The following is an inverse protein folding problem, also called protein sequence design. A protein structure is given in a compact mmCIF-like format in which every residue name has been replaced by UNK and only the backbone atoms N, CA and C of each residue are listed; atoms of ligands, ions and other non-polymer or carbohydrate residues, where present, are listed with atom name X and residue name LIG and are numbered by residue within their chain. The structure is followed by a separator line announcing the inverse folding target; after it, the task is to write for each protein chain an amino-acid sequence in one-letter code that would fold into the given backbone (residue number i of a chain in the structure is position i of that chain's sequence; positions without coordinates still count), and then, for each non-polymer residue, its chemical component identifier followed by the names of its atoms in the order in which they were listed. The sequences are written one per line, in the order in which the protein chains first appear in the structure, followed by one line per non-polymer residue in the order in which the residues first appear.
data_IF_329865751166
#
_entry.id   IF_329865751166
#
_cell.length_a   1.000
_cell.length_b   1.000
_cell.length_c   1.000
_cell.angle_alpha   90.00
_cell.angle_beta   90.00
_cell.angle_gamma   90.00
#
_symmetry.space_group_name_H-M   'P 1'
#
loop_
_entity.id
_entity.type
_entity.pdbx_description
1 polymer ?
#
# COMPACT_ATOMS: atom_id res chain seq x y z
N UNK A 1 -6.40 10.89 -20.25
CA UNK A 1 -5.84 9.41 -19.72
C UNK A 1 -4.55 9.35 -19.06
N UNK A 2 -4.43 8.39 -18.15
CA UNK A 2 -3.58 8.51 -16.86
C UNK A 2 -3.07 7.17 -17.03
N UNK A 3 -1.60 7.33 -17.36
CA UNK A 3 -0.86 6.71 -17.66
C UNK A 3 -0.46 5.98 -15.99
N UNK A 4 -0.57 4.26 -16.48
CA UNK A 4 -0.08 3.57 -15.03
C UNK A 4 1.15 3.04 -15.27
N UNK A 5 1.57 2.75 -14.00
CA UNK A 5 2.64 1.88 -13.90
C UNK A 5 2.50 0.77 -12.61
N UNK A 6 2.89 -0.01 -13.21
CA UNK A 6 2.64 -1.56 -12.08
C UNK A 6 3.88 -1.66 -11.30
N UNK A 7 5.02 -1.12 -11.02
CA UNK A 7 5.82 -1.47 -10.39
C UNK A 7 6.83 0.09 -9.81
N UNK A 8 6.97 -0.23 -8.96
CA UNK A 8 7.88 1.00 -7.95
C UNK A 8 9.04 0.68 -7.24
N UNK A 9 10.41 0.99 -7.88
CA UNK A 9 11.60 0.74 -6.31
C UNK A 9 11.73 1.69 -5.60
N UNK A 10 11.00 1.07 -3.87
CA UNK A 10 11.02 1.98 -2.94
C UNK A 10 12.87 2.33 -2.40
N UNK A 11 12.78 3.30 -1.58
CA UNK A 11 14.13 4.18 -1.24
C UNK A 11 14.67 2.85 -0.48
N UNK A 12 14.06 1.72 0.57
CA UNK A 12 14.91 1.01 0.89
C UNK A 12 15.34 -0.02 -0.09
N UNK A 13 15.01 -0.34 -1.79
CA UNK A 13 15.19 -1.00 -2.90
C UNK A 13 14.35 -2.52 -2.78
N UNK A 14 13.44 -1.93 -2.12
CA UNK A 14 12.02 -3.22 -1.89
C UNK A 14 11.43 -2.55 -3.45
N UNK A 15 10.72 -3.88 -4.34
CA UNK A 15 10.32 -3.22 -5.44
C UNK A 15 8.88 -4.03 -4.94
N UNK A 16 7.98 -2.81 -4.84
CA UNK A 16 6.22 -2.68 -4.61
C UNK A 16 5.77 -3.16 -5.97
N UNK A 17 4.78 -3.94 -5.95
CA UNK A 17 3.82 -3.87 -6.76
C UNK A 17 2.71 -3.58 -6.72
N UNK A 18 1.66 -3.10 -7.63
CA UNK A 18 0.58 -3.10 -8.06
C UNK A 18 -1.21 -4.23 -7.90
N UNK A 19 -1.90 -3.74 -7.22
CA UNK A 19 -2.95 -5.09 -7.90
C UNK A 19 -2.95 -5.19 -9.00
N UNK A 20 -3.43 -4.27 -10.02
CA UNK A 20 -3.73 -4.19 -11.39
C UNK A 20 -3.10 -5.04 -12.12
N UNK A 21 -1.92 -5.06 -11.82
CA UNK A 21 -0.76 -6.51 -12.61
C UNK A 21 -0.91 -7.60 -12.39
N UNK A 22 -0.75 -7.59 -10.95
CA UNK A 22 -0.32 -8.93 -9.72
C UNK A 22 -1.94 -9.72 -10.48
N UNK A 23 -2.68 -9.21 -10.17
CA UNK A 23 -4.09 -10.26 -10.24
C UNK A 23 -4.06 -10.53 -11.58
N UNK A 24 -3.28 -10.44 -12.96
CA UNK A 24 -3.15 -11.11 -14.16
C UNK A 24 -2.25 -12.24 -13.91
N UNK A 25 -1.65 -12.51 -13.22
CA UNK A 25 -1.23 -13.13 -12.83
C UNK A 25 -1.91 -14.85 -11.88
N UNK A 26 -1.57 -15.89 -12.75
CA UNK A 26 -1.86 -17.54 -11.64
C UNK A 26 -1.59 -17.29 -10.35
N UNK A 27 -0.03 -17.35 -10.25
CA UNK A 27 1.25 -17.09 -8.79
C UNK A 27 1.56 -16.24 -8.82
N UNK A 28 0.77 -14.90 -8.12
CA UNK A 28 1.32 -13.49 -8.16
C UNK A 28 2.30 -13.63 -7.29
N UNK A 29 3.57 -13.10 -7.07
CA UNK A 29 4.64 -13.14 -6.07
C UNK A 29 4.08 -11.10 -5.56
N UNK A 30 2.94 -11.54 -4.21
CA UNK A 30 2.48 -10.51 -3.94
C UNK A 30 3.12 -9.41 -2.93
N UNK A 31 3.61 -8.58 -3.79
CA UNK A 31 4.26 -6.81 -3.05
C UNK A 31 3.55 -6.10 -3.05
N UNK A 32 2.33 -6.14 -3.53
CA UNK A 32 1.47 -5.17 -3.65
C UNK A 32 0.78 -4.35 -2.01
N UNK A 33 1.06 -5.41 -1.29
CA UNK A 33 0.74 -4.77 0.54
C UNK A 33 1.82 -3.85 1.07
N UNK A 34 1.67 -2.63 1.42
CA UNK A 34 2.68 -1.97 1.90
C UNK A 34 2.45 -1.15 3.42
N UNK A 35 3.17 -0.85 4.54
CA UNK A 35 3.44 0.15 5.75
C UNK A 35 3.25 1.71 5.17
N UNK A 36 2.57 2.59 5.38
CA UNK A 36 3.08 4.03 4.93
C UNK A 36 2.60 4.92 5.79
N UNK A 37 3.21 6.45 5.75
CA UNK A 37 3.49 7.04 7.05
C UNK A 37 2.63 8.53 6.93
N UNK A 38 1.66 8.52 7.28
CA UNK A 38 0.77 9.65 6.89
C UNK A 38 0.62 10.47 7.89
N UNK A 39 0.94 11.91 8.28
CA UNK A 39 0.98 13.13 9.72
C UNK A 39 1.03 12.06 10.94
N UNK A 40 2.13 11.46 10.76
CA UNK A 40 2.86 10.92 11.70
C UNK A 40 2.37 9.37 12.03
N UNK A 41 1.33 9.05 11.39
CA UNK A 41 0.56 7.98 11.96
C UNK A 41 0.66 6.68 10.63
N UNK A 42 1.06 5.10 11.26
CA UNK A 42 1.19 4.06 10.47
C UNK A 42 -0.22 3.86 10.00
N UNK A 43 -0.04 3.57 8.43
CA UNK A 43 -0.94 2.70 7.64
C UNK A 43 -0.41 1.92 7.05
N UNK A 44 -1.44 0.83 7.19
CA UNK A 44 -1.51 -0.57 5.62
C UNK A 44 -1.95 -0.31 4.59
N UNK A 45 -2.23 -0.60 3.45
CA UNK A 45 -2.42 -0.42 2.73
C UNK A 45 -2.33 -1.49 1.13
N UNK A 46 -3.11 -1.75 0.13
CA UNK A 46 -3.05 -2.20 -0.89
C UNK A 46 -2.38 -1.20 -1.98
N UNK A 47 -1.16 -1.02 -2.64
CA UNK A 47 -1.26 -0.59 -4.05
C UNK A 47 -1.63 -0.84 -5.08
N UNK A 48 -2.59 -0.15 -5.98
CA UNK A 48 -3.83 -0.73 -6.89
C UNK A 48 -2.90 -0.12 -8.21
N UNK A 49 -2.23 0.90 -8.53
CA UNK A 49 -1.46 1.34 -9.15
C UNK A 49 -0.53 2.63 -9.03
N UNK A 50 0.54 2.80 -9.33
CA UNK A 50 1.71 4.25 -9.95
C UNK A 50 1.10 4.75 -10.59
N UNK A 51 1.17 6.34 -10.32
CA UNK A 51 0.95 7.41 -11.72
C UNK A 51 1.72 8.60 -11.62
N UNK A 52 1.88 9.36 -12.64
CA UNK A 52 2.62 10.42 -12.25
C UNK A 52 1.20 11.69 -12.31
N UNK A 53 1.66 12.79 -11.99
CA UNK A 53 0.87 13.76 -12.13
C UNK A 53 1.17 15.25 -11.28
N UNK A 54 1.06 16.23 -12.12
CA UNK A 54 1.31 17.48 -11.84
C UNK A 54 0.30 17.87 -10.32
N UNK A 55 0.98 18.48 -9.19
CA UNK A 55 0.62 18.85 -8.26
C UNK A 55 0.97 20.06 -7.66
N UNK A 56 0.65 21.18 -7.73
CA UNK A 56 1.18 22.36 -7.49
C UNK A 56 2.53 22.92 -8.43
N UNK A 57 1.98 22.42 -9.23
CA UNK A 57 3.37 22.53 -10.88
C UNK A 57 4.27 21.67 -10.72
N UNK A 58 4.38 20.90 -10.03
CA UNK A 58 5.17 20.02 -9.78
C UNK A 58 5.08 18.61 -10.09
N UNK A 59 5.93 17.66 -11.18
CA UNK A 59 5.41 16.42 -11.51
C UNK A 59 5.86 15.49 -10.11
N UNK A 60 4.89 14.75 -9.81
CA UNK A 60 4.95 13.85 -8.51
C UNK A 60 4.79 12.53 -8.82
N UNK A 61 5.88 11.22 -8.41
CA UNK A 61 5.05 9.89 -8.33
C UNK A 61 3.89 9.95 -7.55
N UNK A 62 3.01 9.51 -7.60
CA UNK A 62 1.79 9.34 -7.05
C UNK A 62 1.37 7.35 -6.72
N UNK A 63 0.94 7.62 -5.35
CA UNK A 63 0.41 6.12 -5.45
C UNK A 63 -1.42 5.91 -5.46
N UNK A 64 -1.64 5.37 -6.50
CA UNK A 64 -3.58 5.03 -5.95
C UNK A 64 -3.56 3.71 -4.64
N UNK A 65 -3.73 3.70 -3.83
CA UNK A 65 -3.59 2.77 -2.62
C UNK A 65 -5.19 2.83 -2.31
N UNK A 66 -5.60 1.94 -1.81
CA UNK A 66 -6.84 0.73 -1.06
C UNK A 66 -6.73 1.04 0.77
N UNK A 67 -6.57 1.39 1.39
CA UNK A 67 -6.42 1.32 2.89
C UNK A 67 -7.11 0.04 3.83
N UNK A 68 -6.75 -0.55 4.30
CA UNK A 68 -6.80 -1.36 5.46
C UNK A 68 -7.32 -0.86 6.79
N UNK A 69 -7.95 -1.32 7.51
CA UNK A 69 -8.50 -0.71 8.83
C UNK A 69 -7.15 -0.44 9.24
N UNK A 70 -7.62 0.31 10.76
CA UNK A 70 -5.94 0.41 11.90
C UNK A 70 -6.42 -1.10 12.65
N UNK A 71 -4.86 -1.37 12.98
CA UNK A 71 -4.94 -3.03 13.59
C UNK A 71 -6.04 -2.70 14.37
N UNK A 72 -6.54 -4.08 15.10
CA UNK A 72 -7.32 -4.55 16.22
C UNK A 72 -6.49 -4.17 17.51
N UNK A 73 -6.83 -3.16 17.88
CA UNK A 73 -5.61 -3.47 19.28
C UNK A 73 -6.03 -4.18 20.25
N UNK A 74 -6.86 -5.18 20.30
CA UNK A 74 -6.98 -6.13 21.39
C UNK A 74 -6.01 -7.58 20.93
N UNK A 75 -6.05 -7.60 19.82
CA UNK A 75 -5.44 -9.12 19.08
C UNK A 75 -4.23 -8.50 18.99
N UNK A 76 -3.56 -7.42 18.76
CA UNK A 76 -2.40 -6.41 18.72
C UNK A 76 -1.86 -6.85 20.60
N UNK A 77 -2.40 -6.14 21.46
CA UNK A 77 -2.09 -6.66 23.34
C UNK A 77 -2.36 -8.12 23.51
N UNK A 78 -3.38 -9.37 22.79
CA UNK A 78 -3.23 -10.12 23.02
C UNK A 78 -2.04 -11.16 22.94
N UNK A 79 -1.71 -10.51 21.58
CA UNK A 79 -0.04 -11.54 21.33
C UNK A 79 1.24 -10.41 21.43
N UNK A 80 0.96 -10.16 22.78
CA UNK A 80 2.22 -9.11 22.98
C UNK A 80 2.46 -8.39 21.72
N UNK A 81 2.29 -7.49 20.75
CA UNK A 81 2.58 -6.36 19.72
C UNK A 81 3.12 -7.92 18.53
N UNK A 82 2.97 -9.48 18.30
CA UNK A 82 3.52 -10.27 17.15
C UNK A 82 2.50 -10.15 15.89
N UNK A 83 1.09 -9.84 16.18
CA UNK A 83 0.21 -10.37 15.35
C UNK A 83 -0.69 -9.06 15.11
N UNK A 84 -0.38 -8.28 13.82
CA UNK A 84 -1.46 -6.78 13.62
C UNK A 84 -2.74 -7.91 12.90
N UNK A 85 -3.79 -7.61 13.11
CA UNK A 85 -5.50 -7.62 12.12
C UNK A 85 -5.69 -6.68 11.96
N UNK A 86 -5.76 -6.63 10.21
CA UNK A 86 -6.42 -5.72 9.82
C UNK A 86 -7.67 -6.03 9.06
N UNK A 87 -9.03 -5.41 8.16
CA UNK A 87 -9.75 -5.94 8.07
C UNK A 87 -9.26 -4.73 6.46
N UNK A 88 -9.69 -5.52 5.71
CA UNK A 88 -9.61 -5.45 3.97
C UNK A 88 -10.77 -4.51 3.49
N UNK A 89 -10.76 -3.43 3.40
CA UNK A 89 -12.34 -1.98 3.81
C UNK A 89 -12.52 -1.87 2.15
N UNK A 90 -12.56 -3.32 1.00
CA UNK A 90 -12.74 -2.84 0.09
C UNK A 90 -12.08 -2.12 -0.76
N UNK A 91 -12.54 -1.50 -2.05
CA UNK A 91 -12.41 -0.54 -2.78
C UNK A 91 -13.14 0.94 -2.55
N UNK A 92 -13.32 1.04 -1.19
CA UNK A 92 -14.63 1.69 -0.60
C UNK A 92 -13.57 3.48 0.29
N UNK A 93 -12.34 2.97 0.42
CA UNK A 93 -10.88 3.72 1.09
C UNK A 93 -9.74 3.73 -0.16
N UNK A 94 -10.03 4.32 -1.49
CA UNK A 94 -8.92 4.70 -2.19
C UNK A 94 -8.71 6.15 -1.72
N UNK A 95 -7.27 6.41 -1.79
CA UNK A 95 -6.57 7.58 -1.28
C UNK A 95 -5.06 7.98 -2.25
N UNK A 96 -5.04 8.70 -2.91
CA UNK A 96 -4.03 9.18 -3.50
C UNK A 96 -2.41 9.83 -2.31
N UNK A 97 -1.63 9.21 -2.59
CA UNK A 97 -0.48 9.23 -1.86
C UNK A 97 0.65 9.54 -2.06
N UNK A 98 1.39 10.49 -1.81
CA UNK A 98 2.83 10.62 -2.59
C UNK A 98 3.66 9.29 -2.35
N UNK A 99 4.59 8.56 -3.44
CA UNK A 99 5.09 7.51 -3.16
C UNK A 99 5.85 7.57 -2.00
N UNK A 100 6.51 9.05 -1.52
CA UNK A 100 7.48 8.93 -0.70
C UNK A 100 7.18 8.63 0.61
N UNK A 101 5.75 8.97 0.67
CA UNK A 101 4.75 8.22 2.38
C UNK A 101 5.16 6.70 2.27
N UNK A 102 5.32 5.55 0.89
CA UNK A 102 5.40 4.50 1.25
C UNK A 102 7.09 4.21 2.23
N UNK A 103 6.94 3.53 3.17
CA UNK A 103 7.98 2.90 4.19
C UNK A 103 8.63 1.53 3.43
N UNK A 104 8.08 0.88 3.35
CA UNK A 104 8.14 -0.64 3.49
C UNK A 104 7.11 -1.22 2.25
N UNK A 105 7.65 -2.59 1.85
CA UNK A 105 6.48 -3.49 1.52
C UNK A 105 6.02 -4.56 2.75
N UNK A 106 5.00 -4.80 2.64
CA UNK A 106 4.59 -5.71 4.19
C UNK A 106 4.05 -7.08 3.58
N UNK A 107 3.81 -8.47 3.95
CA UNK A 107 3.16 -9.40 3.90
C UNK A 107 1.93 -9.23 4.79
N UNK A 108 0.99 -9.29 4.03
CA UNK A 108 -1.05 -9.43 4.58
C UNK A 108 -1.29 -11.13 3.90
N UNK A 109 -1.33 -11.38 5.08
CA UNK A 109 -2.02 -13.17 5.29
C UNK A 109 -3.14 -12.91 5.06
N UNK A 110 -3.88 -13.63 4.44
CA UNK A 110 -5.81 -13.70 4.33
C UNK A 110 -5.63 -14.58 5.65
N UNK A 111 -6.74 -14.33 6.44
CA UNK A 111 -7.24 -15.52 7.38
C UNK A 111 -8.51 -14.94 7.57
#
# INVERSE_FOLDING_TARGET
KVQKWARLRLRNSQVCRSTWKELEYQDPRITRNVRLRLQNIVYYAEVQYFFRRSVCEQDRPLAMVSRYSLPDHRLEQDSSGTLLVCRHLEKTKMLVIDVTAIEMVVGMVPF
#
